data_IF_744946727471
#
_entry.id   IF_744946727471
#
_cell.length_a   1.000
_cell.length_b   1.000
_cell.length_c   1.000
_cell.angle_alpha   90.00
_cell.angle_beta   90.00
_cell.angle_gamma   90.00
#
_symmetry.space_group_name_H-M   'P 1'
#
loop_
_entity.id
_entity.type
_entity.pdbx_description
1 polymer ?
#
# COMPACT_ATOMS: atom_id res chain seq x y z
N UNK A 1 29.30 -15.08 18.46
CA UNK A 1 28.75 -15.44 17.30
C UNK A 1 27.36 -15.99 16.68
N UNK A 2 26.75 -16.97 17.88
CA UNK A 2 25.05 -17.28 17.49
C UNK A 2 24.12 -16.59 17.31
N UNK A 3 24.57 -15.47 18.69
CA UNK A 3 23.37 -14.45 18.71
C UNK A 3 22.99 -13.51 17.94
N UNK A 4 24.32 -12.84 17.51
CA UNK A 4 24.28 -11.84 16.24
C UNK A 4 23.23 -12.10 14.64
N UNK A 5 24.19 -13.69 14.46
CA UNK A 5 23.47 -14.05 13.29
C UNK A 5 21.86 -13.80 13.67
N UNK A 6 21.21 -14.85 14.66
CA UNK A 6 19.91 -14.52 15.42
C UNK A 6 19.68 -13.17 14.91
N UNK A 7 19.59 -12.62 15.51
CA UNK A 7 19.24 -10.95 15.72
C UNK A 7 19.31 -10.54 14.58
N UNK A 8 19.96 -10.85 13.81
CA UNK A 8 19.96 -10.27 12.11
C UNK A 8 19.05 -10.73 11.52
N UNK A 9 18.73 -12.01 11.64
CA UNK A 9 18.09 -12.90 11.20
C UNK A 9 16.09 -12.46 11.50
N UNK A 10 15.85 -12.00 12.48
CA UNK A 10 14.95 -11.83 13.40
C UNK A 10 14.54 -10.44 12.63
N UNK A 11 15.35 -9.18 12.64
CA UNK A 11 15.29 -7.85 11.90
C UNK A 11 15.04 -7.85 10.55
N UNK A 12 16.17 -9.19 9.89
CA UNK A 12 15.50 -8.94 8.78
C UNK A 12 14.26 -9.46 7.93
N UNK A 13 13.48 -10.45 9.18
CA UNK A 13 12.34 -11.47 8.77
C UNK A 13 10.79 -9.95 9.26
N UNK A 14 11.52 -9.10 10.27
CA UNK A 14 10.94 -8.01 10.73
C UNK A 14 10.46 -6.84 9.44
N UNK A 15 11.86 -6.35 8.76
CA UNK A 15 11.71 -5.15 8.22
C UNK A 15 11.29 -5.70 6.56
N UNK A 16 11.42 -6.95 6.65
CA UNK A 16 10.92 -7.68 5.50
C UNK A 16 9.39 -7.57 4.98
N UNK A 17 8.85 -8.12 6.42
CA UNK A 17 7.53 -8.33 6.59
C UNK A 17 6.88 -7.24 6.55
N UNK A 18 7.12 -5.94 7.20
CA UNK A 18 6.64 -4.79 7.19
C UNK A 18 6.56 -4.00 6.15
N UNK A 19 7.71 -3.85 5.13
CA UNK A 19 7.86 -3.69 3.79
C UNK A 19 6.80 -3.83 2.94
N UNK A 20 7.08 -5.40 3.04
CA UNK A 20 5.42 -6.06 2.48
C UNK A 20 4.15 -5.89 2.83
N UNK A 21 3.98 -5.76 3.73
CA UNK A 21 2.90 -5.07 4.26
C UNK A 21 2.20 -3.65 3.97
N UNK A 22 3.42 -2.96 3.42
CA UNK A 22 3.22 -1.42 3.40
C UNK A 22 2.59 -1.53 1.37
N UNK A 23 3.78 -2.25 1.18
CA UNK A 23 3.57 -2.26 -0.74
C UNK A 23 2.68 -3.11 -1.29
N UNK A 24 2.10 -3.61 -0.39
CA UNK A 24 0.42 -4.63 -0.32
C UNK A 24 -0.58 -3.76 -0.17
N UNK A 25 -0.74 -3.14 0.60
CA UNK A 25 -1.45 -2.04 1.49
C UNK A 25 -1.90 -1.03 0.29
N UNK A 26 -0.22 -0.32 -0.08
CA UNK A 26 -0.33 0.49 -1.07
C UNK A 26 -0.93 0.22 -2.38
N UNK A 27 -0.67 -0.75 -2.98
CA UNK A 27 -1.14 -1.40 -4.04
C UNK A 27 -2.14 -1.60 -4.74
N UNK A 28 -2.86 -2.22 -2.99
CA UNK A 28 -4.64 -2.88 -3.32
C UNK A 28 -5.09 -1.26 -3.33
N UNK A 29 -4.99 -0.32 -2.43
CA UNK A 29 -5.38 1.20 -2.56
C UNK A 29 -5.62 1.47 -4.09
N UNK A 30 -4.73 1.61 -4.39
CA UNK A 30 -4.52 2.06 -5.80
C UNK A 30 -5.11 1.42 -6.74
N UNK A 31 -5.27 -0.25 -6.75
CA UNK A 31 -6.30 -1.06 -7.88
C UNK A 31 -7.64 -0.72 -7.63
N UNK A 32 -7.77 -0.85 -5.89
CA UNK A 32 -9.44 -0.06 -5.18
C UNK A 32 -9.89 1.11 -6.25
N UNK A 33 -8.71 2.41 -6.14
CA UNK A 33 -9.25 3.20 -6.76
C UNK A 33 -9.14 3.50 -8.37
N UNK A 34 -8.58 2.71 -8.91
CA UNK A 34 -8.52 2.68 -10.79
C UNK A 34 -9.73 1.26 -11.04
N UNK A 35 -10.15 1.27 -10.11
CA UNK A 35 -11.31 0.20 -10.51
C UNK A 35 -12.72 0.79 -10.41
N UNK A 36 -12.78 1.97 -9.26
CA UNK A 36 -13.77 3.07 -8.93
C UNK A 36 -13.93 3.57 -9.77
N UNK A 37 -12.57 4.66 -10.41
CA UNK A 37 -12.57 5.44 -11.28
C UNK A 37 -13.07 4.95 -12.86
N UNK A 38 -12.63 3.66 -12.77
CA UNK A 38 -13.31 2.94 -14.13
C UNK A 38 -14.78 2.72 -14.40
N UNK A 39 -15.22 3.08 -12.95
CA UNK A 39 -16.97 2.66 -13.25
C UNK A 39 -17.29 3.76 -12.71
N UNK A 40 -16.55 5.15 -13.28
CA UNK A 40 -17.25 6.84 -13.59
C UNK A 40 -17.41 7.59 -12.17
N UNK A 41 -16.88 6.78 -10.99
CA UNK A 41 -16.94 7.06 -9.56
C UNK A 41 -16.23 8.99 -9.79
N UNK A 42 -16.79 9.59 -8.86
CA UNK A 42 -15.57 11.21 -8.91
C UNK A 42 -14.99 10.33 -7.79
N UNK A 43 -13.76 12.05 -8.22
CA UNK A 43 -12.83 11.31 -7.21
C UNK A 43 -12.55 11.38 -5.96
N UNK A 44 -13.56 12.32 -5.42
CA UNK A 44 -13.69 12.40 -3.67
C UNK A 44 -13.99 11.05 -3.37
N UNK A 45 -15.28 9.93 -3.94
CA UNK A 45 -15.39 8.92 -3.48
C UNK A 45 -14.66 8.11 -3.70
N UNK A 46 -13.76 8.03 -4.85
CA UNK A 46 -12.53 7.42 -5.00
C UNK A 46 -12.05 7.38 -3.86
N UNK A 47 -11.36 8.59 -3.68
CA UNK A 47 -10.08 8.65 -2.75
C UNK A 47 -11.08 8.11 -1.30
N UNK A 48 -12.38 8.36 -1.36
CA UNK A 48 -12.69 7.33 0.73
C UNK A 48 -12.31 6.08 0.55
N UNK A 49 -13.27 5.87 -0.63
CA UNK A 49 -12.91 4.30 -0.58
C UNK A 49 -11.67 3.53 -0.51
N UNK A 50 -10.82 4.33 -1.59
CA UNK A 50 -9.13 3.66 -1.66
C UNK A 50 -8.37 4.23 -0.63
N UNK A 51 -9.02 4.69 -0.07
CA UNK A 51 -7.85 5.67 1.21
C UNK A 51 -6.63 6.30 0.76
N UNK A 52 -6.89 6.94 -0.64
CA UNK A 52 -5.58 7.78 -0.94
C UNK A 52 -5.94 9.18 -1.28
N UNK A 53 -5.51 10.29 -1.01
CA UNK A 53 -5.89 11.43 -1.08
C UNK A 53 -6.07 12.15 -2.66
N UNK A 54 -6.95 12.71 -2.69
CA UNK A 54 -7.62 12.95 -4.11
C UNK A 54 -6.68 13.21 -5.00
N UNK A 55 -5.80 14.32 -4.40
CA UNK A 55 -4.07 14.29 -5.67
C UNK A 55 -3.75 13.52 -5.91
N UNK A 56 -3.68 12.13 -5.24
CA UNK A 56 -3.13 11.10 -5.50
C UNK A 56 -3.88 10.00 -6.78
N UNK A 57 -5.43 10.09 -6.13
CA UNK A 57 -6.83 9.73 -7.17
C UNK A 57 -6.73 10.46 -8.86
N UNK A 58 -6.20 11.74 -8.35
CA UNK A 58 -6.51 12.32 -9.72
C UNK A 58 -4.95 11.95 -10.94
N UNK A 59 -3.84 11.30 -10.16
CA UNK A 59 -2.85 10.63 -11.24
C UNK A 59 -3.24 9.58 -11.56
N UNK A 60 -3.94 8.73 -10.92
CA UNK A 60 -4.51 7.51 -11.54
C UNK A 60 -5.44 7.83 -12.38
N UNK A 61 -6.55 8.86 -12.97
CA UNK A 61 -7.27 9.23 -13.63
C UNK A 61 -6.64 9.15 -15.31
#
# INVERSE_FOLDING_TARGET
MRKGLREGREEGIEVGMEMGRETGARKKAVEMARAALAKGLDIGVVAEISGLSEGEVRTLA
#
